data_IF_343481929115
#
_entry.id   IF_343481929115
#
_cell.length_a   1.000
_cell.length_b   1.000
_cell.length_c   1.000
_cell.angle_alpha   90.00
_cell.angle_beta   90.00
_cell.angle_gamma   90.00
#
_symmetry.space_group_name_H-M   'P 1'
#
loop_
_entity.id
_entity.type
_entity.pdbx_description
1 polymer ?
#
# COMPACT_ATOMS: atom_id res chain seq x y z
N UNK A 1 -16.90 8.96 16.96
CA UNK A 1 -17.14 9.30 16.06
C UNK A 1 -16.33 9.19 15.04
N UNK A 2 -16.68 8.93 13.57
CA UNK A 2 -15.91 8.75 12.65
C UNK A 2 -16.25 9.90 12.17
N UNK A 3 -15.28 10.87 11.56
CA UNK A 3 -14.96 11.91 10.51
C UNK A 3 -14.69 11.75 9.61
N UNK A 4 -15.74 12.48 8.42
CA UNK A 4 -15.65 12.89 7.28
C UNK A 4 -13.86 12.73 7.14
N UNK A 5 -13.52 12.51 6.16
CA UNK A 5 -12.16 12.55 5.54
C UNK A 5 -12.20 13.68 5.12
N UNK A 6 -10.83 14.27 4.88
CA UNK A 6 -11.08 15.70 4.00
C UNK A 6 -10.59 15.35 2.70
N UNK A 7 -10.31 15.25 1.63
CA UNK A 7 -10.60 15.47 0.24
C UNK A 7 -9.97 16.82 -0.53
N UNK A 8 -8.38 16.80 -0.95
CA UNK A 8 -7.93 17.89 -1.05
C UNK A 8 -6.99 17.34 -2.70
N UNK A 9 -6.49 19.10 -2.84
CA UNK A 9 -5.01 18.28 -3.74
C UNK A 9 -3.69 18.27 -2.96
N UNK A 10 -3.01 17.49 -3.12
CA UNK A 10 -1.53 17.24 -3.01
C UNK A 10 -0.58 17.26 -4.13
N UNK A 11 -0.14 18.70 -4.35
CA UNK A 11 0.39 18.67 -5.97
C UNK A 11 -0.40 18.67 -7.09
N UNK A 12 0.15 17.44 -7.97
CA UNK A 12 -1.00 17.42 -8.89
C UNK A 12 -1.76 16.29 -8.74
N UNK A 13 -1.95 15.54 -7.76
CA UNK A 13 -2.78 14.73 -7.77
C UNK A 13 -4.16 15.19 -6.02
N UNK A 14 -4.73 13.93 -6.76
CA UNK A 14 -6.12 14.00 -5.22
C UNK A 14 -5.39 13.60 -4.06
N UNK A 15 -5.72 14.29 -2.67
CA UNK A 15 -5.52 13.57 -2.05
C UNK A 15 -6.29 13.39 -0.74
N UNK A 16 -6.15 12.75 0.15
CA UNK A 16 -6.97 12.40 1.71
C UNK A 16 -6.89 12.02 2.76
N UNK A 17 -6.73 13.01 3.83
CA UNK A 17 -6.41 13.20 5.00
C UNK A 17 -7.01 12.17 5.99
N UNK A 18 -6.51 11.06 6.33
CA UNK A 18 -6.41 10.14 7.08
C UNK A 18 -6.07 10.52 8.65
N UNK A 19 -6.66 9.85 9.65
CA UNK A 19 -6.57 10.52 10.77
C UNK A 19 -5.19 9.34 11.59
N UNK A 20 -4.68 9.66 12.59
CA UNK A 20 -3.15 9.25 12.94
C UNK A 20 -3.83 7.68 13.53
N UNK A 21 -5.18 7.38 14.21
CA UNK A 21 -5.96 6.56 14.89
C UNK A 21 -5.89 5.30 13.62
N UNK A 22 -6.38 5.69 12.42
CA UNK A 22 -6.65 4.65 11.19
C UNK A 22 -5.27 4.50 10.50
N UNK A 23 -4.42 5.18 11.01
CA UNK A 23 -3.11 4.36 10.14
C UNK A 23 -2.40 3.24 11.21
N UNK A 24 -2.65 3.63 12.78
CA UNK A 24 -1.85 2.89 12.92
C UNK A 24 -3.13 1.59 13.28
N UNK A 25 -4.30 1.77 12.95
CA UNK A 25 -5.24 0.69 13.20
C UNK A 25 -4.57 -0.48 11.41
N UNK A 26 -4.58 0.81 10.50
CA UNK A 26 -4.13 -0.19 8.91
C UNK A 26 -2.62 -0.87 9.39
N UNK A 27 -1.70 -0.47 10.42
CA UNK A 27 -0.35 -1.14 10.10
C UNK A 27 0.42 -0.59 9.32
N UNK A 28 0.19 0.87 9.30
CA UNK A 28 0.54 1.41 7.81
C UNK A 28 1.70 2.50 8.72
N UNK A 29 2.98 2.41 8.39
CA UNK A 29 3.81 3.80 7.95
C UNK A 29 3.96 4.77 6.86
N UNK A 30 4.04 6.06 7.15
CA UNK A 30 4.54 7.03 6.30
C UNK A 30 5.51 6.60 5.07
N UNK A 31 5.16 6.41 4.02
CA UNK A 31 5.95 5.97 2.54
C UNK A 31 5.57 4.26 2.52
N UNK A 32 4.69 3.68 3.39
CA UNK A 32 4.58 2.64 3.12
C UNK A 32 3.14 2.17 2.36
N UNK A 33 3.13 1.55 1.31
CA UNK A 33 1.67 0.85 0.39
C UNK A 33 0.57 0.51 0.71
N UNK A 34 -0.64 0.98 -0.09
CA UNK A 34 -1.92 0.57 0.55
C UNK A 34 -2.33 0.57 -1.01
N UNK A 35 -3.02 -0.92 -0.97
CA UNK A 35 -4.49 -1.17 -1.52
C UNK A 35 -5.79 -0.14 -1.67
N UNK A 36 -6.01 0.53 -2.64
CA UNK A 36 -7.51 1.26 -2.92
C UNK A 36 -8.38 0.45 -3.58
N UNK A 37 -9.48 0.11 -3.80
CA UNK A 37 -10.76 -0.60 -4.51
C UNK A 37 -11.94 -0.16 -4.06
N UNK A 38 -12.57 -0.21 -5.42
CA UNK A 38 -14.08 0.55 -5.46
C UNK A 38 -15.03 -1.11 -5.18
N UNK A 39 -16.09 -0.74 -3.95
CA UNK A 39 -16.90 -1.64 -3.97
C UNK A 39 -17.93 -1.55 -4.90
N UNK A 40 -18.10 -2.51 -5.72
CA UNK A 40 -19.62 -2.15 -6.38
C UNK A 40 -20.50 -1.93 -6.25
N UNK A 41 -21.23 -2.93 -5.04
CA UNK A 41 -22.50 -2.24 -4.30
C UNK A 41 -22.65 -1.53 -3.37
N UNK A 42 -21.75 -0.34 -3.05
CA UNK A 42 -21.95 0.67 -2.09
C UNK A 42 -21.11 1.93 -3.09
N UNK A 43 -20.28 1.43 -4.17
CA UNK A 43 -19.82 2.33 -5.06
C UNK A 43 -18.75 2.99 -3.39
N UNK A 44 -18.36 2.95 -2.49
CA UNK A 44 -17.35 3.05 -1.47
C UNK A 44 -15.63 2.75 -1.99
N UNK A 45 -14.75 3.65 -1.82
CA UNK A 45 -13.72 2.92 -1.67
C UNK A 45 -12.95 2.48 -0.24
N UNK A 46 -12.51 1.28 -0.29
CA UNK A 46 -11.95 0.42 0.34
C UNK A 46 -10.59 0.43 0.57
N UNK A 47 -9.91 0.57 1.57
CA UNK A 47 -8.62 0.98 2.23
C UNK A 47 -8.10 -0.11 2.85
N UNK A 48 -7.50 -1.20 2.21
CA UNK A 48 -6.31 -2.13 3.17
C UNK A 48 -4.77 -2.09 3.19
N UNK A 49 -4.43 -2.24 4.03
CA UNK A 49 -2.60 -2.51 4.38
C UNK A 49 -2.46 -3.22 2.82
N UNK A 50 -1.68 -3.25 1.96
CA UNK A 50 -0.76 -3.80 0.58
C UNK A 50 -0.50 -5.21 1.56
N UNK A 51 -0.31 -6.45 1.40
CA UNK A 51 -0.09 -7.59 2.22
C UNK A 51 0.68 -7.86 0.26
N UNK A 52 2.09 -8.42 0.28
CA UNK A 52 2.41 -9.52 -0.29
C UNK A 52 2.20 -11.13 -0.11
N UNK A 53 1.64 -11.52 -0.95
CA UNK A 53 1.05 -12.81 -0.95
C UNK A 53 2.39 -13.62 -1.40
N UNK A 54 2.09 -14.91 -1.06
CA UNK A 54 3.06 -15.95 -1.48
C UNK A 54 2.88 -16.19 -3.08
N UNK A 55 2.00 -16.30 -3.55
CA UNK A 55 1.52 -15.95 -5.08
C UNK A 55 2.30 -14.94 -5.55
N UNK A 56 2.17 -13.59 -5.06
CA UNK A 56 2.49 -12.37 -5.80
C UNK A 56 4.18 -12.38 -5.43
N UNK A 57 4.78 -13.07 -4.59
CA UNK A 57 6.21 -12.97 -4.32
C UNK A 57 6.51 -14.28 -5.21
N UNK A 58 5.94 -15.27 -5.91
CA UNK A 58 6.69 -16.13 -7.09
C UNK A 58 6.66 -15.72 -8.18
N UNK A 59 5.49 -15.06 -8.73
CA UNK A 59 5.80 -13.67 -9.49
C UNK A 59 6.76 -13.23 -10.17
N UNK A 60 7.20 -12.40 -8.51
CA UNK A 60 7.91 -11.21 -8.55
C UNK A 60 9.20 -11.74 -8.81
N UNK A 61 9.20 -13.73 -8.46
CA UNK A 61 10.60 -14.20 -8.52
C UNK A 61 10.88 -14.53 -9.82
N UNK A 62 9.79 -15.28 -10.57
CA UNK A 62 9.76 -15.91 -12.04
C UNK A 62 10.19 -15.31 -13.12
N UNK A 63 11.03 -13.73 -12.98
CA UNK A 63 11.91 -13.36 -13.99
C UNK A 63 13.49 -13.21 -13.43
N UNK A 64 13.56 -13.34 -11.86
CA UNK A 64 15.03 -13.55 -10.95
C UNK A 64 15.91 -14.32 -11.91
N UNK A 65 17.18 -14.31 -12.64
CA UNK A 65 18.01 -15.37 -13.13
C UNK A 65 19.20 -15.30 -12.04
N UNK A 66 18.73 -14.91 -10.86
CA UNK A 66 19.44 -14.96 -9.77
C UNK A 66 21.50 -14.94 -9.61
N UNK A 67 21.58 -13.90 -10.28
CA UNK A 67 23.19 -13.45 -10.48
C UNK A 67 23.32 -12.12 -9.61
N UNK A 68 23.04 -12.47 -8.30
CA UNK A 68 23.53 -12.09 -6.97
C UNK A 68 25.08 -12.42 -6.45
N UNK A 69 25.88 -12.14 -7.75
CA UNK A 69 27.79 -12.30 -6.83
C UNK A 69 27.91 -12.03 -5.82
N UNK A 70 27.85 -12.24 -4.29
CA UNK A 70 27.89 -12.17 -2.97
C UNK A 70 29.56 -11.70 -3.33
N UNK A 71 30.24 -10.89 -3.35
CA UNK A 71 31.40 -10.15 -3.34
C UNK A 71 31.53 -10.10 -1.61
N UNK A 72 31.96 -11.22 -1.16
CA UNK A 72 32.41 -10.93 -0.08
C UNK A 72 33.90 -11.07 -0.19
N UNK A 73 34.52 -9.92 0.00
CA UNK A 73 35.55 -9.73 -0.34
C UNK A 73 36.76 -10.32 1.16
N UNK A 74 36.60 -11.44 1.00
CA UNK A 74 37.61 -11.76 2.25
C UNK A 74 39.00 -11.08 2.42
#
# INVERSE_FOLDING_TARGET
MLTSPKIGRLGNSAGMRLDPMLLEFLDVTVGGEIDVMQDEKSRALVIKKHMITPESLADLLDGWDGDFETHVAT
#
